data_IF_930665425828
#
_entry.id   IF_930665425828
#
_cell.length_a   1.000
_cell.length_b   1.000
_cell.length_c   1.000
_cell.angle_alpha   90.00
_cell.angle_beta   90.00
_cell.angle_gamma   90.00
#
_symmetry.space_group_name_H-M   'P 1'
#
loop_
_entity.id
_entity.type
_entity.pdbx_description
1 polymer ?
#
# COMPACT_ATOMS: atom_id res chain seq x y z
N UNK A 1 9.09 -5.70 -13.32
CA UNK A 1 9.57 -5.45 -11.66
C UNK A 1 10.43 -6.39 -10.98
N UNK A 2 10.22 -7.93 -11.29
CA UNK A 2 11.20 -8.89 -10.55
C UNK A 2 10.06 -10.04 -9.58
N UNK A 3 8.76 -9.85 -9.87
CA UNK A 3 8.02 -10.31 -8.85
C UNK A 3 8.00 -12.21 -9.55
N UNK A 4 8.26 -13.31 -8.84
CA UNK A 4 8.04 -14.52 -9.36
C UNK A 4 7.39 -15.14 -9.13
N UNK A 5 5.80 -14.68 -8.71
CA UNK A 5 4.63 -15.33 -8.73
C UNK A 5 3.88 -13.93 -8.84
N UNK A 6 2.38 -13.88 -9.76
CA UNK A 6 1.42 -12.71 -9.74
C UNK A 6 0.08 -13.59 -10.10
N UNK A 7 -0.09 -13.02 -8.92
CA UNK A 7 -1.75 -13.49 -8.48
C UNK A 7 -3.30 -12.62 -9.40
N UNK A 8 -3.85 -12.90 -9.89
CA UNK A 8 -5.15 -12.41 -10.77
C UNK A 8 -6.21 -12.29 -9.38
N UNK A 9 -6.33 -10.82 -8.71
CA UNK A 9 -7.25 -10.85 -7.58
C UNK A 9 -8.84 -10.84 -8.37
N UNK A 10 -8.81 -10.52 -9.57
CA UNK A 10 -10.76 -10.72 -9.94
C UNK A 10 -11.05 -11.97 -10.61
N UNK A 11 -10.14 -12.93 -10.75
CA UNK A 11 -10.00 -14.96 -10.51
C UNK A 11 -10.59 -15.52 -9.29
N UNK A 12 -10.52 -14.64 -8.07
CA UNK A 12 -11.21 -14.98 -7.00
C UNK A 12 -10.50 -14.63 -5.89
N UNK A 13 -11.34 -14.99 -4.28
CA UNK A 13 -10.28 -14.66 -3.09
C UNK A 13 -8.48 -15.21 -3.31
N UNK A 14 -7.88 -14.00 -2.65
CA UNK A 14 -6.75 -14.76 -2.92
C UNK A 14 -6.09 -15.74 -1.89
N UNK A 15 -6.34 -15.67 -0.78
CA UNK A 15 -6.37 -16.68 0.42
C UNK A 15 -6.78 -17.54 -0.05
N UNK A 16 -7.48 -18.16 -1.11
CA UNK A 16 -8.43 -19.50 -1.54
C UNK A 16 -7.15 -19.66 -2.86
N UNK A 17 -6.44 -18.61 -3.47
CA UNK A 17 -5.72 -19.28 -5.02
C UNK A 17 -4.23 -19.58 -4.20
N UNK A 18 -3.49 -18.91 -2.98
CA UNK A 18 -2.52 -19.33 -2.45
C UNK A 18 -2.59 -20.18 -1.39
N UNK A 19 -3.71 -21.11 -1.21
CA UNK A 19 -3.79 -21.92 0.26
C UNK A 19 -2.92 -23.04 0.45
N UNK A 20 -1.90 -23.36 -1.16
CA UNK A 20 -1.12 -24.37 -0.84
C UNK A 20 0.37 -23.39 -1.50
N UNK A 21 0.55 -22.46 -1.34
CA UNK A 21 1.42 -21.46 -0.59
C UNK A 21 2.54 -21.48 0.68
N UNK A 22 3.76 -21.31 0.28
CA UNK A 22 4.42 -20.96 1.61
C UNK A 22 3.71 -19.60 2.68
N UNK A 23 3.66 -20.09 3.48
CA UNK A 23 3.28 -18.60 4.83
C UNK A 23 4.41 -17.80 4.18
N UNK A 24 3.37 -16.55 4.13
CA UNK A 24 4.08 -15.52 4.32
C UNK A 24 4.74 -14.54 5.57
N UNK A 25 6.39 -14.21 5.35
CA UNK A 25 6.42 -13.56 6.29
C UNK A 25 5.98 -12.10 6.67
N UNK A 26 5.55 -11.29 5.27
CA UNK A 26 5.24 -9.82 5.28
C UNK A 26 4.26 -9.64 4.37
N UNK A 27 3.64 -9.16 4.38
CA UNK A 27 2.84 -8.21 3.83
C UNK A 27 2.87 -6.82 3.54
N UNK A 28 2.97 -6.27 2.32
CA UNK A 28 3.25 -5.18 2.01
C UNK A 28 1.36 -4.46 1.50
N UNK A 29 0.90 -3.95 2.13
CA UNK A 29 -0.94 -3.67 1.49
C UNK A 29 -0.86 -2.44 1.23
N UNK A 30 -1.36 -1.89 0.10
CA UNK A 30 -1.66 -0.87 -0.68
C UNK A 30 -2.94 -0.79 -1.36
N UNK A 31 -3.77 -1.61 -1.04
CA UNK A 31 -4.76 -1.61 -0.80
C UNK A 31 -6.42 -1.19 0.01
N UNK A 32 -5.85 -1.67 0.99
CA UNK A 32 -6.52 -1.64 2.64
C UNK A 32 -8.09 -2.56 2.55
N UNK A 33 -8.78 -1.88 3.58
CA UNK A 33 -9.62 -3.01 3.94
C UNK A 33 -9.90 -3.94 4.91
N UNK A 34 -10.94 -3.82 5.36
CA UNK A 34 -10.95 -5.57 6.24
C UNK A 34 -10.77 -6.55 5.71
N UNK A 35 -11.08 -6.74 4.38
CA UNK A 35 -11.52 -7.92 3.60
C UNK A 35 -9.90 -8.00 3.00
N UNK A 36 -9.26 -7.15 2.85
CA UNK A 36 -7.65 -7.60 2.24
C UNK A 36 -7.04 -7.42 3.63
N UNK A 37 -7.01 -6.86 4.89
CA UNK A 37 -6.40 -7.38 5.88
C UNK A 37 -6.89 -9.04 6.45
N UNK A 38 -8.06 -9.89 6.05
CA UNK A 38 -8.60 -10.87 6.51
C UNK A 38 -7.58 -11.71 5.29
N UNK A 39 -7.40 -11.63 4.36
CA UNK A 39 -6.74 -12.43 3.31
C UNK A 39 -5.39 -12.50 3.51
N UNK A 40 -4.71 -11.05 3.92
CA UNK A 40 -3.52 -11.40 4.27
C UNK A 40 -2.84 -12.26 5.86
N UNK A 41 -3.92 -12.23 6.79
CA UNK A 41 -3.66 -12.81 7.83
C UNK A 41 -3.59 -14.09 7.92
N UNK A 42 -4.81 -14.86 6.77
CA UNK A 42 -5.06 -16.26 6.90
C UNK A 42 -3.70 -16.75 5.65
N UNK A 43 -2.68 -15.70 4.87
CA UNK A 43 -1.51 -16.17 4.49
C UNK A 43 -0.29 -15.93 5.59
N UNK A 44 -0.07 -14.92 6.43
CA UNK A 44 1.01 -14.92 7.23
C UNK A 44 0.99 -16.00 7.97
N UNK A 45 2.63 -15.93 8.27
CA UNK A 45 3.08 -16.71 9.33
C UNK A 45 2.73 -16.48 10.76
N UNK A 46 2.80 -17.79 11.38
CA UNK A 46 2.73 -17.09 12.93
C UNK A 46 3.78 -15.61 13.33
N UNK A 47 3.45 -14.82 13.64
CA UNK A 47 3.99 -13.49 14.42
C UNK A 47 4.28 -12.81 13.24
N UNK A 48 4.41 -13.14 11.52
CA UNK A 48 4.67 -12.60 11.00
C UNK A 48 3.95 -11.06 10.60
N UNK A 49 3.90 -9.93 9.43
CA UNK A 49 3.75 -8.67 9.75
C UNK A 49 2.79 -8.16 8.25
N UNK A 50 2.26 -7.65 9.10
CA UNK A 50 1.31 -6.79 7.99
C UNK A 50 1.57 -5.59 7.96
N UNK A 51 1.87 -4.60 6.67
CA UNK A 51 2.45 -3.49 7.16
C UNK A 51 1.46 -2.77 6.00
N UNK A 52 0.91 -1.79 6.08
CA UNK A 52 -0.41 -1.01 5.66
C UNK A 52 -0.26 0.10 5.31
N UNK A 53 -0.33 0.71 3.48
CA UNK A 53 -0.61 2.16 3.46
C UNK A 53 -1.58 2.82 3.54
N UNK A 54 -2.64 1.99 3.86
CA UNK A 54 -4.51 2.24 3.92
C UNK A 54 -5.05 2.39 5.14
N UNK A 55 -4.31 1.43 5.76
CA UNK A 55 -5.14 0.93 7.03
C UNK A 55 -6.98 0.09 6.51
N UNK A 56 -7.48 0.14 7.61
CA UNK A 56 -9.09 -0.37 7.23
C UNK A 56 -9.88 -0.16 6.98
N UNK A 57 -9.28 0.96 6.52
CA UNK A 57 -11.09 1.18 5.37
C UNK A 57 -9.93 1.52 3.66
N UNK A 58 -10.51 1.12 2.83
CA UNK A 58 -10.11 1.61 1.62
C UNK A 58 -10.15 2.85 0.90
N UNK A 59 -9.63 3.49 0.26
CA UNK A 59 -9.61 4.60 -0.82
C UNK A 59 -9.87 5.66 0.56
N UNK A 60 -9.41 5.49 1.36
CA UNK A 60 -8.77 6.89 2.72
C UNK A 60 -8.41 8.05 1.90
N UNK A 61 -8.80 9.07 1.62
CA UNK A 61 -8.72 10.17 1.11
C UNK A 61 -9.12 10.90 0.12
N UNK A 62 -10.24 9.93 -0.59
CA UNK A 62 -11.06 9.96 -1.92
C UNK A 62 -11.84 10.96 -1.79
N UNK A 63 -12.50 11.33 -0.76
CA UNK A 63 -13.89 11.76 -0.11
C UNK A 63 -13.34 12.41 1.50
N UNK A 64 -13.82 13.89 1.65
CA UNK A 64 -13.86 14.35 2.95
C UNK A 64 -14.88 13.49 3.93
N UNK A 65 -13.74 12.86 4.26
CA UNK A 65 -14.55 11.66 5.96
C UNK A 65 -15.68 13.08 6.54
N UNK A 66 -17.04 12.42 7.16
CA UNK A 66 -17.39 12.93 8.05
C UNK A 66 -17.03 12.97 9.94
N UNK A 67 -17.26 13.72 10.62
CA UNK A 67 -16.81 13.30 11.82
C UNK A 67 -16.61 12.23 12.30
N UNK A 68 -17.72 11.68 12.51
CA UNK A 68 -18.15 9.87 12.60
C UNK A 68 -17.45 8.95 11.99
N UNK A 69 -16.99 9.71 10.58
CA UNK A 69 -16.77 8.32 9.82
C UNK A 69 -14.87 8.37 10.13
N UNK A 70 -14.42 9.95 10.45
CA UNK A 70 -13.07 9.61 10.72
C UNK A 70 -12.82 9.20 11.78
N UNK A 71 -13.69 9.63 13.48
CA UNK A 71 -13.82 8.64 14.19
C UNK A 71 -13.39 7.33 14.29
N UNK A 72 -14.59 6.63 13.25
CA UNK A 72 -14.98 5.28 13.14
C UNK A 72 -13.61 4.65 12.56
N UNK A 73 -12.80 5.22 11.88
CA UNK A 73 -11.60 4.76 11.52
C UNK A 73 -11.02 4.97 12.20
N UNK A 74 -10.23 5.89 12.60
CA UNK A 74 -9.13 6.00 13.58
C UNK A 74 -9.35 5.11 14.85
N UNK A 75 -10.79 4.84 15.62
CA UNK A 75 -11.27 3.84 16.26
C UNK A 75 -10.83 2.48 15.56
N UNK A 76 -10.95 2.33 14.89
CA UNK A 76 -10.21 0.68 14.13
C UNK A 76 -9.17 0.64 13.47
N UNK A 77 -8.25 1.48 13.30
CA UNK A 77 -7.02 1.96 13.34
C UNK A 77 -6.50 1.54 14.50
N UNK A 78 -6.99 2.55 15.38
CA UNK A 78 -5.92 2.33 17.10
C UNK A 78 -6.23 0.87 17.83
N UNK A 79 -7.28 0.60 17.47
CA UNK A 79 -7.75 -0.58 17.73
C UNK A 79 -6.50 -1.92 17.18
N UNK A 80 -6.31 -1.62 16.11
CA UNK A 80 -5.44 -2.61 15.46
C UNK A 80 -3.33 -2.55 15.83
N UNK A 81 -3.63 -1.13 15.68
CA UNK A 81 -2.06 -0.74 16.69
C UNK A 81 -2.03 -1.64 18.08
N UNK A 82 -3.27 -1.17 18.78
CA UNK A 82 -3.32 -1.16 20.62
C UNK A 82 -3.29 -2.73 20.45
N UNK A 83 -3.79 -3.86 20.00
CA UNK A 83 -3.76 -5.16 19.89
C UNK A 83 -2.63 -5.85 19.96
N UNK A 84 -1.40 -5.43 19.75
CA UNK A 84 0.09 -5.84 19.76
C UNK A 84 0.65 -5.74 21.48
N UNK A 85 -0.34 -5.14 22.16
CA UNK A 85 -0.34 -5.69 23.52
C UNK A 85 0.35 -6.59 24.19
N UNK A 86 1.23 -6.36 25.17
CA UNK A 86 2.03 -7.85 25.78
C UNK A 86 0.66 -8.57 26.24
N UNK A 87 -0.73 -8.58 27.07
CA UNK A 87 -1.63 -9.47 27.35
C UNK A 87 -1.93 -10.16 26.49
N UNK A 88 -2.12 -9.05 24.82
CA UNK A 88 -2.79 -10.43 23.75
C UNK A 88 -1.68 -10.87 23.10
N UNK A 89 -0.53 -10.26 23.16
CA UNK A 89 0.32 -11.23 22.43
C UNK A 89 0.57 -13.10 21.88
N UNK A 90 -0.03 -13.56 22.77
CA UNK A 90 -0.50 -14.74 22.49
C UNK A 90 -1.15 -15.00 21.60
N UNK A 91 -2.19 -14.30 21.30
CA UNK A 91 -3.67 -14.80 21.37
C UNK A 91 -3.66 -13.65 19.45
N UNK A 92 -2.65 -13.17 18.99
CA UNK A 92 -2.49 -12.74 17.40
C UNK A 92 -1.76 -13.36 16.99
N UNK A 93 -2.15 -13.19 15.48
CA UNK A 93 -1.22 -14.71 14.75
C UNK A 93 -0.37 -13.75 13.65
N UNK A 94 -0.62 -12.26 13.81
CA UNK A 94 0.11 -11.73 13.03
C UNK A 94 0.71 -10.26 13.91
N UNK A 95 1.60 -9.10 13.41
CA UNK A 95 1.96 -7.97 13.90
C UNK A 95 0.95 -6.66 12.88
N UNK A 96 0.43 -6.16 13.07
CA UNK A 96 -0.17 -5.03 12.61
C UNK A 96 0.32 -3.69 11.99
N UNK A 97 1.08 -3.18 11.27
CA UNK A 97 1.73 -1.68 11.02
C UNK A 97 1.03 -1.29 10.13
N UNK A 98 1.35 0.41 10.51
CA UNK A 98 1.12 1.46 9.00
C UNK A 98 2.24 1.76 8.67
N UNK A 99 2.85 1.99 7.65
CA UNK A 99 3.89 2.78 7.15
C UNK A 99 4.23 4.00 6.98
N UNK A 100 2.62 4.54 7.83
CA UNK A 100 3.56 6.02 8.55
C UNK A 100 4.98 6.19 9.22
N UNK A 101 5.40 4.88 9.60
CA UNK A 101 6.67 5.15 10.41
C UNK A 101 8.35 4.68 9.30
N UNK A 102 7.73 4.69 7.84
CA UNK A 102 8.96 5.02 7.24
C UNK A 102 9.29 6.20 6.67
N UNK A 103 10.28 6.83 7.56
CA UNK A 103 11.36 7.81 7.05
C UNK A 103 11.64 7.56 6.07
N UNK A 104 11.59 9.35 5.25
CA UNK A 104 12.23 8.83 4.11
C UNK A 104 13.88 8.54 3.86
N UNK A 105 14.26 7.45 3.39
CA UNK A 105 15.50 6.78 3.08
C UNK A 105 16.53 8.13 3.20
N UNK A 106 17.18 8.19 4.04
CA UNK A 106 18.92 9.31 3.58
C UNK A 106 19.10 9.08 2.34
N UNK A 107 20.49 9.95 2.09
CA UNK A 107 20.51 10.02 0.57
C UNK A 107 21.71 8.76 0.31
N UNK A 108 22.51 8.19 1.28
CA UNK A 108 22.88 6.70 1.40
C UNK A 108 22.31 5.66 1.05
N UNK A 109 21.25 5.57 2.22
CA UNK A 109 20.06 4.34 1.72
C UNK A 109 19.82 4.64 -0.19
N UNK A 110 19.34 5.51 -0.17
CA UNK A 110 18.67 5.85 -1.44
C UNK A 110 19.51 5.42 -2.45
N UNK A 111 20.94 5.82 -2.41
CA UNK A 111 21.86 5.47 -3.29
C UNK A 111 22.18 3.59 -3.13
N UNK A 112 22.44 3.33 -2.40
CA UNK A 112 22.35 1.81 -2.25
C UNK A 112 21.30 0.73 -2.63
N UNK A 113 20.01 1.26 -2.38
CA UNK A 113 18.83 0.95 -2.93
C UNK A 113 18.35 0.75 -4.14
N UNK A 114 18.34 1.94 -4.25
CA UNK A 114 17.62 2.51 -5.14
C UNK A 114 18.61 2.90 -7.36
N UNK A 115 19.70 3.50 -6.51
CA UNK A 115 20.92 3.79 -8.01
C UNK A 115 21.25 2.27 -8.20
N UNK A 116 22.02 1.93 -6.81
CA UNK A 116 23.43 0.56 -6.97
C UNK A 116 22.52 -0.41 -7.18
N UNK A 117 21.30 -0.51 -6.73
CA UNK A 117 20.44 -1.89 -6.69
C UNK A 117 19.86 -2.13 -7.69
N UNK A 118 19.83 -1.06 -8.78
CA UNK A 118 19.45 -1.07 -10.49
C UNK A 118 17.75 -1.30 -10.10
N UNK A 119 17.15 -0.34 -9.14
CA UNK A 119 15.44 -0.77 -8.60
C UNK A 119 15.00 0.44 -10.30
N UNK A 120 13.63 -0.37 -10.66
CA UNK A 120 13.31 0.27 -11.88
C UNK A 120 11.92 1.01 -11.77
N UNK A 121 11.25 1.96 -11.97
CA UNK A 121 10.11 2.02 -11.91
C UNK A 121 9.62 2.24 -12.71
N UNK A 122 8.71 2.14 -13.46
CA UNK A 122 7.48 2.94 -14.30
C UNK A 122 6.93 3.98 -14.48
N UNK A 123 7.53 4.82 -15.65
CA UNK A 123 6.91 6.22 -15.99
C UNK A 123 5.48 5.38 -17.19
N UNK A 124 4.27 5.75 -16.50
CA UNK A 124 2.75 5.53 -16.63
C UNK A 124 3.11 6.92 -18.00
N UNK A 125 2.98 7.88 -17.47
CA UNK A 125 2.56 9.25 -18.43
C UNK A 125 3.73 10.37 -17.82
N UNK A 126 4.66 11.33 -18.78
CA UNK A 126 4.88 12.30 -18.85
C UNK A 126 3.96 13.42 -19.23
N UNK A 127 3.80 14.83 -18.35
CA UNK A 127 3.24 15.58 -19.04
C UNK A 127 3.56 16.69 -18.75
N UNK A 128 4.03 18.03 -18.95
CA UNK A 128 4.32 19.12 -18.84
C UNK A 128 3.22 20.25 -17.70
N UNK A 129 3.78 21.21 -17.21
CA UNK A 129 3.16 21.59 -16.26
C UNK A 129 2.43 22.76 -16.63
N UNK A 130 1.39 22.16 -17.68
CA UNK A 130 0.33 23.10 -18.26
C UNK A 130 -1.32 22.69 -17.28
N UNK A 131 -2.41 23.40 -17.73
CA UNK A 131 -3.60 23.33 -16.89
C UNK A 131 -4.02 21.96 -17.55
N UNK A 132 -4.36 22.55 -19.01
CA UNK A 132 -5.10 21.00 -19.67
C UNK A 132 -4.19 19.37 -19.51
N UNK A 133 -3.03 19.60 -19.69
CA UNK A 133 -2.47 18.65 -19.36
C UNK A 133 -2.55 17.46 -17.81
N UNK A 134 -2.53 18.86 -16.88
CA UNK A 134 -2.43 18.24 -15.31
C UNK A 134 -3.98 18.22 -15.15
N UNK A 135 -5.03 18.45 -15.45
CA UNK A 135 -6.30 18.27 -15.55
C UNK A 135 -6.81 16.51 -16.19
N UNK A 136 -5.43 16.46 -17.50
CA UNK A 136 -5.50 14.71 -17.85
C UNK A 136 -5.07 13.73 -16.84
N UNK A 137 -4.02 14.50 -16.48
CA UNK A 137 -2.74 13.53 -15.77
C UNK A 137 -3.54 13.39 -14.13
N UNK A 138 -4.72 14.19 -13.62
CA UNK A 138 -5.13 13.96 -12.54
C UNK A 138 -6.46 13.33 -12.53
N UNK A 139 -7.11 13.13 -14.21
CA UNK A 139 -7.86 12.52 -14.19
C UNK A 139 -7.47 10.90 -14.21
N UNK A 140 -6.22 10.60 -14.70
CA UNK A 140 -5.74 9.52 -15.26
C UNK A 140 -5.74 8.39 -14.01
N UNK A 141 -4.89 9.32 -13.13
CA UNK A 141 -4.35 8.92 -11.65
C UNK A 141 -5.87 8.38 -10.99
N UNK A 142 -7.14 9.66 -10.66
CA UNK A 142 -8.26 9.14 -10.46
C UNK A 142 -8.40 8.02 -10.97
N UNK A 143 -8.57 7.19 -11.96
CA UNK A 143 -8.68 6.12 -13.19
C UNK A 143 -8.65 4.51 -11.73
N UNK A 144 -7.34 4.99 -10.71
CA UNK A 144 -6.37 3.82 -10.13
C UNK A 144 -5.55 2.89 -10.88
N UNK A 145 -5.79 3.19 -12.36
CA UNK A 145 -5.37 2.08 -13.28
C UNK A 145 -4.28 2.43 -13.78
N UNK A 146 -3.40 3.70 -13.41
CA UNK A 146 -2.42 4.36 -14.03
C UNK A 146 -1.32 3.47 -14.43
N UNK A 147 -0.81 2.27 -14.45
CA UNK A 147 0.42 1.26 -14.56
C UNK A 147 1.51 2.03 -14.59
N UNK A 148 1.86 2.91 -13.31
CA UNK A 148 3.10 3.65 -13.35
C UNK A 148 2.64 4.73 -12.47
N UNK A 149 4.34 5.30 -12.34
CA UNK A 149 4.37 6.83 -12.20
C UNK A 149 3.41 7.72 -13.14
N UNK A 150 2.83 8.85 -12.71
CA UNK A 150 2.55 9.95 -13.80
C UNK A 150 3.89 11.30 -13.10
N UNK A 151 4.09 11.79 -14.25
CA UNK A 151 5.51 12.56 -13.54
C UNK A 151 5.09 13.75 -14.64
N UNK A 152 5.23 15.26 -13.79
CA UNK A 152 4.97 16.34 -14.47
C UNK A 152 6.69 16.87 -14.41
N UNK A 153 6.79 17.32 -15.79
CA UNK A 153 7.64 18.20 -16.09
C UNK A 153 7.81 19.42 -15.81
N UNK A 154 8.61 20.10 -14.66
CA UNK A 154 8.38 21.62 -14.37
C UNK A 154 9.00 22.43 -14.88
N UNK A 155 9.89 21.71 -16.20
CA UNK A 155 11.16 22.60 -16.74
C UNK A 155 10.02 23.08 -17.62
N UNK A 156 9.84 24.88 -17.99
CA UNK A 156 9.06 25.76 -18.43
C UNK A 156 9.35 25.65 -20.45
N UNK A 157 8.38 25.13 -21.04
CA UNK A 157 8.70 24.80 -23.01
C UNK A 157 9.96 26.20 -23.39
N UNK A 158 10.86 25.77 -23.50
CA UNK A 158 11.59 26.85 -24.25
C UNK A 158 11.08 27.64 -25.64
#
# INVERSE_FOLDING_TARGET
LGADEVVDYTAGPIAEQLADAPELDVVFDFVGGTDTERSAAALLRRGGMFLTAVGPWQNLGDRKLSWCEWMGWACGLSGRLLRGSPCCAGCMSYRYSMSMELLPLNVENFHTVVVDGEARGEIAMEVPFTETALREAIRRVATRHSGGKVIINMDLPT
#
